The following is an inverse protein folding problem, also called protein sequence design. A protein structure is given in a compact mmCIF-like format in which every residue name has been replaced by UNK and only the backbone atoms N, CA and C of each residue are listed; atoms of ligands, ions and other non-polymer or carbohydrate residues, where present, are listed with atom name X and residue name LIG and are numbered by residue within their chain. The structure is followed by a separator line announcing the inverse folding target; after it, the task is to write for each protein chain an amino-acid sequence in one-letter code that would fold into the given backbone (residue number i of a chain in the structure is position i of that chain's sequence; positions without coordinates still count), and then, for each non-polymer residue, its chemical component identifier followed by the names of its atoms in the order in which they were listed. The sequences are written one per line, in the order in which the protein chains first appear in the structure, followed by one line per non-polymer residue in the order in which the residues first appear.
data_IF_009718107325
#
_entry.id   IF_009718107325
#
_cell.length_a   1.000
_cell.length_b   1.000
_cell.length_c   1.000
_cell.angle_alpha   90.00
_cell.angle_beta   90.00
_cell.angle_gamma   90.00
#
_symmetry.space_group_name_H-M   'P 1'
#
loop_
_entity.id
_entity.type
_entity.pdbx_description
1 polymer ?
#
# COMPACT_ATOMS: atom_id res chain seq x y z
N UNK A 1 -10.84 23.51 -6.29
CA UNK A 1 -9.97 22.94 -7.62
C UNK A 1 -10.20 21.36 -8.17
N UNK A 2 -11.25 21.55 -9.55
CA UNK A 2 -11.22 20.40 -9.86
C UNK A 2 -10.03 19.82 -10.67
N UNK A 3 -10.51 18.54 -11.49
CA UNK A 3 -8.96 17.76 -11.97
C UNK A 3 -8.42 19.06 -13.20
N UNK A 4 -9.27 19.61 -13.89
CA UNK A 4 -9.16 20.61 -15.12
C UNK A 4 -8.03 20.84 -15.15
N UNK A 5 -8.47 22.27 -13.89
CA UNK A 5 -7.78 23.30 -13.22
C UNK A 5 -5.98 22.94 -12.95
N UNK A 6 -6.63 21.47 -12.45
CA UNK A 6 -5.28 21.27 -11.79
C UNK A 6 -4.28 21.00 -12.96
N UNK A 7 -4.31 20.46 -14.03
CA UNK A 7 -3.79 19.98 -15.29
C UNK A 7 -3.29 21.15 -15.99
N UNK A 8 -4.25 22.13 -16.42
CA UNK A 8 -3.88 23.77 -16.73
C UNK A 8 -2.90 24.34 -15.92
N UNK A 9 -3.05 24.48 -14.85
CA UNK A 9 -2.05 25.00 -13.30
C UNK A 9 -0.68 24.28 -13.38
N UNK A 10 -0.53 23.02 -13.86
CA UNK A 10 0.72 22.39 -13.74
C UNK A 10 1.59 22.34 -15.12
N UNK A 11 0.86 22.86 -16.56
CA UNK A 11 0.93 22.69 -17.58
C UNK A 11 1.30 21.41 -18.30
N UNK A 12 0.05 20.74 -18.07
CA UNK A 12 -0.51 19.18 -17.93
C UNK A 12 -1.53 18.82 -19.42
N UNK A 13 -1.40 18.04 -19.93
CA UNK A 13 -2.65 17.49 -20.67
C UNK A 13 -3.70 17.10 -20.20
N UNK A 14 -4.84 17.02 -20.32
CA UNK A 14 -6.06 16.94 -20.15
C UNK A 14 -5.98 15.45 -20.90
N UNK A 15 -6.34 14.22 -20.13
CA UNK A 15 -6.14 13.05 -21.17
C UNK A 15 -7.38 13.21 -22.19
N UNK A 16 -8.52 13.92 -22.22
CA UNK A 16 -9.59 14.64 -23.69
C UNK A 16 -10.87 13.34 -22.96
N UNK A 17 -10.83 12.82 -22.02
CA UNK A 17 -11.86 11.80 -21.65
C UNK A 17 -13.37 12.69 -21.80
N UNK A 18 -14.41 12.12 -22.67
CA UNK A 18 -16.09 12.46 -22.85
C UNK A 18 -16.22 11.40 -21.49
N UNK A 19 -17.38 12.47 -20.97
CA UNK A 19 -18.64 12.05 -20.53
C UNK A 19 -19.91 10.71 -21.08
N UNK A 20 -19.58 10.71 -22.53
CA UNK A 20 -19.77 9.55 -22.78
C UNK A 20 -19.37 8.18 -23.55
N UNK A 21 -17.99 8.46 -22.78
CA UNK A 21 -17.18 7.17 -22.71
C UNK A 21 -17.51 6.07 -22.03
N UNK A 22 -17.59 5.07 -22.59
CA UNK A 22 -17.97 3.78 -21.78
C UNK A 22 -16.38 3.26 -21.33
N UNK A 23 -16.36 2.53 -20.18
CA UNK A 23 -15.06 2.01 -19.93
C UNK A 23 -14.22 1.60 -20.70
N UNK A 24 -14.36 0.57 -21.52
CA UNK A 24 -13.38 0.33 -22.87
C UNK A 24 -12.46 1.28 -23.41
N UNK A 25 -13.92 2.63 -23.81
CA UNK A 25 -13.83 3.67 -24.64
C UNK A 25 -12.07 4.53 -23.70
N UNK A 26 -12.37 4.41 -22.60
CA UNK A 26 -11.55 5.32 -21.72
C UNK A 26 -10.02 4.53 -21.34
N UNK A 27 -9.76 3.23 -21.35
CA UNK A 27 -9.07 2.48 -21.39
C UNK A 27 -8.61 2.50 -22.61
N UNK A 28 -9.05 2.04 -23.50
CA UNK A 28 -8.29 2.65 -24.96
C UNK A 28 -7.50 4.49 -25.03
N UNK A 29 -8.36 4.96 -24.57
CA UNK A 29 -8.09 6.34 -25.37
C UNK A 29 -6.82 6.23 -24.46
N UNK A 30 -6.98 6.02 -23.24
CA UNK A 30 -5.80 6.58 -22.22
C UNK A 30 -4.55 5.33 -22.52
N UNK A 31 -4.24 4.50 -23.78
CA UNK A 31 -3.58 3.04 -23.66
C UNK A 31 -3.31 2.97 -22.65
N UNK A 32 -4.25 2.31 -21.78
CA UNK A 32 -4.18 1.61 -20.41
C UNK A 32 -5.26 0.43 -20.09
N UNK A 33 -4.35 -0.62 -19.02
CA UNK A 33 -5.02 -1.61 -18.86
C UNK A 33 -5.79 -2.06 -17.44
N UNK A 34 -6.56 -2.68 -17.47
CA UNK A 34 -7.48 -2.97 -15.88
C UNK A 34 -7.28 -4.35 -15.96
N UNK A 35 -6.42 -4.59 -14.75
CA UNK A 35 -6.57 -6.04 -14.26
C UNK A 35 -6.91 -6.08 -12.74
N UNK A 36 -7.51 -7.33 -12.03
CA UNK A 36 -8.28 -7.66 -11.16
C UNK A 36 -8.20 -8.40 -10.24
N UNK A 37 -7.03 -8.97 -10.34
CA UNK A 37 -6.25 -10.47 -10.31
C UNK A 37 -5.28 -10.82 -9.32
N UNK A 38 -5.11 -9.14 -8.74
CA UNK A 38 -3.99 -8.88 -7.37
C UNK A 38 -2.77 -9.61 -7.80
N UNK A 39 -1.90 -10.46 -6.93
CA UNK A 39 -0.69 -10.97 -7.10
C UNK A 39 -0.29 -11.70 -8.66
N UNK A 40 -1.58 -12.18 -8.85
CA UNK A 40 -1.03 -12.88 -10.47
C UNK A 40 -1.36 -11.81 -11.52
N UNK A 41 -2.11 -10.91 -11.30
CA UNK A 41 -1.99 -10.05 -12.67
C UNK A 41 -0.69 -8.99 -12.29
N UNK A 42 0.57 -8.91 -11.53
CA UNK A 42 1.65 -8.91 -11.63
C UNK A 42 2.41 -9.93 -12.13
N UNK A 43 2.53 -11.47 -11.76
CA UNK A 43 3.08 -12.10 -12.14
C UNK A 43 3.32 -12.25 -14.15
N UNK A 44 1.97 -11.46 -14.79
CA UNK A 44 2.30 -11.55 -16.16
C UNK A 44 2.55 -10.12 -16.68
N UNK A 45 3.28 -9.19 -16.19
CA UNK A 45 3.92 -8.01 -16.70
C UNK A 45 5.76 -8.55 -16.67
N UNK A 46 6.24 -8.22 -17.29
CA UNK A 46 7.16 -8.75 -17.81
C UNK A 46 7.90 -7.81 -16.66
N UNK A 47 9.32 -8.30 -16.83
CA UNK A 47 10.35 -7.94 -15.71
C UNK A 47 10.91 -6.37 -16.46
N UNK A 48 11.70 -5.49 -15.94
CA UNK A 48 12.13 -4.81 -15.58
C UNK A 48 11.33 -3.71 -16.75
N UNK A 49 9.97 -3.70 -16.69
CA UNK A 49 8.85 -2.96 -17.75
C UNK A 49 8.17 -1.95 -17.24
N UNK A 50 8.24 -1.32 -16.15
CA UNK A 50 7.13 -0.31 -15.31
C UNK A 50 8.41 0.84 -14.95
N UNK A 51 7.97 1.82 -15.55
CA UNK A 51 8.57 3.47 -15.52
C UNK A 51 8.72 3.99 -13.77
N UNK A 52 7.24 3.39 -13.16
CA UNK A 52 7.19 4.17 -12.12
C UNK A 52 5.76 3.24 -11.62
N UNK A 53 5.58 3.09 -10.38
CA UNK A 53 4.53 2.47 -9.58
C UNK A 53 4.29 3.01 -8.41
N UNK A 54 2.92 3.05 -8.08
CA UNK A 54 2.39 3.86 -6.99
C UNK A 54 0.76 3.49 -6.49
N UNK A 55 1.08 3.20 -5.13
CA UNK A 55 -0.20 3.12 -4.37
C UNK A 55 -0.61 3.86 -3.69
N UNK A 56 -1.79 4.23 -3.07
CA UNK A 56 -2.65 4.86 -2.31
C UNK A 56 -3.48 3.65 -1.49
N UNK A 57 -3.47 3.63 -0.03
CA UNK A 57 -4.19 3.05 0.79
C UNK A 57 -4.40 1.69 0.45
N UNK A 58 -3.74 0.92 0.12
CA UNK A 58 -3.68 -0.24 -0.80
C UNK A 58 -3.03 -1.76 -0.40
N UNK A 59 -1.63 -1.21 0.31
CA UNK A 59 -0.63 -2.03 0.81
C UNK A 59 -1.35 -2.67 2.01
N UNK A 60 -1.66 -2.14 3.01
CA UNK A 60 -2.62 -2.37 3.99
C UNK A 60 -3.86 -3.33 4.03
N UNK A 61 -4.63 -3.79 2.87
CA UNK A 61 -5.12 -4.52 2.18
C UNK A 61 -4.97 -5.91 1.19
N UNK A 62 -3.49 -6.46 1.27
CA UNK A 62 -2.73 -7.21 0.46
C UNK A 62 -2.70 -8.42 1.43
N UNK A 63 -2.80 -9.67 1.47
CA UNK A 63 -3.21 -10.46 2.28
C UNK A 63 -1.71 -10.61 3.17
N UNK A 64 -2.06 -10.96 4.36
CA UNK A 64 -0.72 -11.02 5.03
C UNK A 64 0.16 -12.48 5.00
N UNK A 65 -0.09 -13.28 4.10
CA UNK A 65 0.24 -14.01 3.40
C UNK A 65 1.40 -14.32 2.03
N UNK A 66 0.65 -13.00 1.17
CA UNK A 66 1.34 -12.77 -0.25
C UNK A 66 2.03 -11.49 -0.01
N UNK A 67 2.09 -10.42 1.16
CA UNK A 67 2.91 -9.12 1.17
C UNK A 67 4.12 -9.19 0.85
N UNK A 68 4.83 -9.97 0.92
CA UNK A 68 6.65 -9.93 1.02
C UNK A 68 6.73 -10.43 -0.46
N UNK A 69 5.50 -11.96 -0.87
CA UNK A 69 6.13 -11.84 -2.41
C UNK A 69 4.90 -10.71 -3.16
N UNK A 70 4.50 -10.10 -3.03
CA UNK A 70 4.11 -8.78 -4.01
C UNK A 70 5.01 -7.93 -3.67
N UNK A 71 5.93 -8.02 -2.77
CA UNK A 71 6.62 -6.46 -2.66
C UNK A 71 7.84 -6.98 -3.97
N UNK A 72 8.36 -8.10 -3.50
CA UNK A 72 9.10 -9.15 -4.55
C UNK A 72 8.83 -8.91 -6.62
N UNK A 73 7.19 -9.24 -6.56
CA UNK A 73 7.11 -8.83 -7.29
C UNK A 73 6.96 -7.27 -8.07
N UNK A 74 6.50 -6.61 -7.17
CA UNK A 74 6.66 -4.99 -7.60
C UNK A 74 8.18 -4.76 -7.85
N UNK A 75 9.29 -5.01 -7.29
CA UNK A 75 10.51 -5.04 -7.70
C UNK A 75 10.55 -5.98 -8.74
N UNK A 76 10.27 -6.91 -8.69
CA UNK A 76 10.72 -7.27 -10.53
C UNK A 76 10.21 -6.71 -11.73
N UNK A 77 9.19 -6.03 -11.43
CA UNK A 77 8.31 -5.38 -12.76
C UNK A 77 8.99 -4.25 -12.57
N UNK A 78 9.35 -3.05 -11.83
CA UNK A 78 10.05 -1.74 -11.59
C UNK A 78 10.98 -2.14 -12.75
N UNK A 79 11.76 -1.08 -14.17
CA UNK A 79 13.07 -0.61 -14.46
C UNK A 79 13.86 -0.38 -13.22
N UNK A 80 15.16 -0.67 -13.50
CA UNK A 80 16.53 -0.67 -12.53
C UNK A 80 16.68 0.95 -12.35
N UNK A 81 16.65 1.63 -11.50
CA UNK A 81 17.04 3.06 -11.72
C UNK A 81 15.82 3.77 -11.76
N UNK A 82 14.54 3.07 -11.20
CA UNK A 82 13.26 3.85 -11.16
C UNK A 82 12.86 3.58 -9.46
N UNK A 83 11.30 4.31 -9.68
CA UNK A 83 10.83 4.72 -8.24
C UNK A 83 9.55 4.13 -8.09
N UNK A 84 9.28 3.67 -7.03
CA UNK A 84 7.51 3.85 -6.48
C UNK A 84 7.35 4.40 -5.39
N UNK A 85 6.27 4.66 -5.54
CA UNK A 85 5.46 5.32 -3.62
C UNK A 85 4.55 4.85 -3.32
N UNK A 86 4.71 5.01 -1.85
CA UNK A 86 3.23 4.66 -1.25
C UNK A 86 2.80 4.67 0.03
N UNK A 87 1.85 5.19 0.05
CA UNK A 87 1.02 6.04 1.41
C UNK A 87 0.35 4.32 1.86
N UNK A 88 0.16 4.07 2.83
CA UNK A 88 0.05 3.03 3.96
C UNK A 88 -0.86 3.25 5.12
N UNK A 89 -2.30 2.84 5.01
CA UNK A 89 -2.81 3.70 6.46
C UNK A 89 -2.87 2.05 7.71
N UNK A 90 -1.80 2.58 8.56
CA UNK A 90 -2.30 1.26 9.67
C UNK A 90 -2.86 1.58 10.94
N UNK A 91 -4.07 2.15 10.37
CA UNK A 91 -5.40 2.12 11.18
C UNK A 91 -6.18 1.15 11.05
N UNK A 92 -7.14 0.44 12.06
CA UNK A 92 -8.32 -0.41 11.59
C UNK A 92 -9.32 -0.09 11.33
N UNK A 93 -10.21 -0.32 10.47
CA UNK A 93 -11.52 -0.20 9.77
C UNK A 93 -12.51 -0.55 10.81
N UNK A 94 -12.00 -0.54 12.33
CA UNK A 94 -13.23 -1.02 13.02
C UNK A 94 -12.88 0.04 14.34
N UNK A 95 -12.78 1.66 13.43
CA UNK A 95 -13.59 2.83 14.19
C UNK A 95 -11.93 3.85 14.08
N UNK A 96 -11.19 3.19 12.84
CA UNK A 96 -9.83 4.14 12.76
C UNK A 96 -8.80 4.42 14.07
N UNK A 97 -8.45 3.19 14.66
CA UNK A 97 -7.90 3.44 15.96
C UNK A 97 -7.11 1.65 15.92
N UNK A 98 -6.70 1.23 16.68
CA UNK A 98 -5.73 -0.21 16.88
C UNK A 98 -6.97 -1.48 17.37
N UNK A 99 -8.06 -1.69 17.19
CA UNK A 99 -8.82 -2.33 17.78
C UNK A 99 -8.46 -3.70 16.82
N UNK A 100 -8.22 -3.60 15.68
CA UNK A 100 -7.59 -4.65 14.49
C UNK A 100 -6.05 -5.92 15.45
N UNK A 101 -5.78 -5.13 16.55
CA UNK A 101 -4.66 -5.47 17.26
C UNK A 101 -4.81 -6.48 18.65
N UNK A 102 -6.09 -6.17 19.22
CA UNK A 102 -6.58 -7.04 20.01
C UNK A 102 -7.16 -8.29 19.58
N UNK A 103 -7.14 -8.88 18.19
CA UNK A 103 -7.02 -10.18 18.24
C UNK A 103 -5.99 -11.36 17.60
N UNK A 104 -5.35 -12.17 18.16
CA UNK A 104 -4.49 -12.79 17.62
C UNK A 104 -4.81 -13.24 16.22
N UNK A 105 -3.32 -13.42 15.67
CA UNK A 105 -3.39 -13.41 13.95
C UNK A 105 -3.78 -14.93 13.91
N UNK A 106 -4.03 -15.95 14.79
CA UNK A 106 -4.76 -16.90 14.71
C UNK A 106 -6.46 -16.88 13.80
N UNK A 107 -6.66 -15.75 14.82
CA UNK A 107 -8.48 -15.42 15.09
C UNK A 107 -8.71 -14.86 13.59
N UNK A 108 -7.76 -13.51 13.03
CA UNK A 108 -7.44 -12.42 12.31
C UNK A 108 -7.31 -12.75 10.65
N UNK A 109 -6.74 -14.04 10.70
CA UNK A 109 -6.69 -14.66 9.33
C UNK A 109 -7.01 -16.09 9.03
N UNK A 110 -8.23 -16.09 9.79
CA UNK A 110 -9.25 -16.74 9.41
C UNK A 110 -10.43 -16.38 8.48
N UNK A 111 -10.99 -17.10 7.60
CA UNK A 111 -11.72 -17.23 6.60
C UNK A 111 -12.56 -16.07 6.97
N UNK A 112 -13.20 -15.82 8.01
CA UNK A 112 -14.29 -14.81 8.23
C UNK A 112 -13.80 -13.34 8.08
N UNK A 113 -12.75 -13.70 8.74
CA UNK A 113 -11.99 -11.67 9.18
C UNK A 113 -11.38 -11.64 7.49
N UNK A 114 -10.78 -12.55 7.09
CA UNK A 114 -10.12 -12.33 5.90
C UNK A 114 -10.95 -11.61 4.57
N UNK A 115 -12.05 -12.46 4.93
CA UNK A 115 -12.94 -11.85 3.53
C UNK A 115 -13.67 -10.87 4.04
N UNK A 116 -13.99 -10.10 5.56
CA UNK A 116 -14.47 -9.01 5.57
C UNK A 116 -13.84 -7.93 4.87
N UNK A 117 -14.77 -6.79 5.16
CA UNK A 117 -14.57 -5.72 4.27
C UNK A 117 -13.41 -4.80 5.15
N UNK A 118 -13.52 -5.02 6.35
CA UNK A 118 -12.38 -4.64 7.18
C UNK A 118 -10.91 -4.99 7.73
N UNK A 119 -10.68 -6.05 6.87
CA UNK A 119 -9.28 -6.60 6.68
C UNK A 119 -8.37 -6.24 6.54
N UNK A 120 -7.97 -5.91 7.42
CA UNK A 120 -5.84 -5.35 6.95
C UNK A 120 -4.90 -6.40 7.79
N UNK A 121 -3.66 -6.67 6.99
CA UNK A 121 -2.50 -7.34 7.72
C UNK A 121 -2.08 -6.95 8.44
N UNK A 122 -2.12 -5.96 9.37
CA UNK A 122 -1.99 -5.80 10.17
C UNK A 122 -0.32 -5.85 10.60
N UNK A 123 0.63 -5.37 9.68
CA UNK A 123 2.24 -4.98 9.72
C UNK A 123 2.31 -3.87 10.01
N UNK A 124 3.75 -3.22 11.43
CA UNK A 124 3.33 -2.18 11.63
C UNK A 124 4.66 -1.57 10.53
N UNK A 125 4.75 -0.60 10.94
CA UNK A 125 5.87 0.23 10.55
C UNK A 125 7.16 0.28 9.86
N UNK A 126 7.62 -0.17 11.32
CA UNK A 126 8.99 -0.84 11.39
C UNK A 126 9.18 -2.42 10.73
N UNK A 127 7.71 -3.30 10.77
CA UNK A 127 7.80 -4.22 9.62
C UNK A 127 7.94 -4.19 8.56
N UNK A 128 7.05 -3.13 8.01
CA UNK A 128 7.04 -2.74 6.99
C UNK A 128 8.12 -2.92 5.86
N UNK A 129 8.91 -1.84 6.70
CA UNK A 129 10.23 -0.67 6.28
C UNK A 129 11.15 -2.19 6.40
N UNK A 130 11.26 -2.82 6.88
CA UNK A 130 12.17 -4.57 7.16
C UNK A 130 12.07 -5.02 6.08
N UNK A 131 10.81 -5.12 5.45
CA UNK A 131 10.64 -5.99 4.17
C UNK A 131 10.59 -5.31 2.90
N UNK A 132 10.31 -3.92 2.85
CA UNK A 132 11.13 -3.74 1.85
C UNK A 132 12.55 -3.71 1.46
N UNK A 133 13.23 -2.87 2.57
CA UNK A 133 14.62 -3.45 2.40
C UNK A 133 15.15 -4.88 2.28
N UNK A 134 14.14 -5.67 2.43
CA UNK A 134 14.37 -7.23 2.26
C UNK A 134 14.40 -8.07 0.96
N UNK A 135 13.09 -6.85 0.21
CA UNK A 135 12.73 -7.11 -0.78
C UNK A 135 13.66 -7.00 -2.44
N UNK A 136 14.91 -5.90 -1.63
CA UNK A 136 16.00 -4.79 -2.64
C UNK A 136 15.43 -3.88 -2.77
N UNK A 137 14.48 -2.70 -1.80
CA UNK A 137 14.23 -1.57 -2.29
C UNK A 137 15.57 -0.89 -1.53
N UNK A 138 15.84 0.80 -1.88
CA UNK A 138 16.38 1.44 -1.26
C UNK A 138 15.10 2.27 -0.61
N UNK A 139 15.67 3.50 0.85
CA UNK A 139 14.23 4.23 1.23
C UNK A 139 14.82 5.33 1.15
N UNK A 140 14.05 6.33 0.15
CA UNK A 140 14.53 7.58 -0.44
C UNK A 140 13.71 8.30 0.49
N UNK A 141 12.30 8.45 0.59
CA UNK A 141 12.12 9.49 2.20
C UNK A 141 10.69 8.43 2.59
N UNK A 142 10.38 9.04 3.90
CA UNK A 142 9.54 8.72 4.44
C UNK A 142 8.95 10.41 5.08
N UNK A 143 7.56 10.60 5.09
CA UNK A 143 6.64 11.17 5.66
C UNK A 143 5.80 10.20 6.67
N UNK A 144 5.82 10.48 7.56
CA UNK A 144 4.83 9.94 9.05
C UNK A 144 3.57 10.76 9.25
N UNK A 145 2.55 10.14 9.91
CA UNK A 145 1.56 10.56 10.85
C UNK A 145 1.64 9.81 11.93
N UNK A 146 0.91 10.57 12.84
CA UNK A 146 1.55 10.00 14.16
C UNK A 146 0.08 10.29 15.46
N UNK A 147 -0.11 9.49 15.65
CA UNK A 147 -1.25 9.68 16.88
C UNK A 147 -0.22 10.83 18.37
N UNK A 148 -0.89 11.50 18.52
CA UNK A 148 -0.90 11.94 19.78
C UNK A 148 -0.70 11.33 20.81
N UNK A 149 -1.17 10.25 21.17
CA UNK A 149 -1.18 8.97 21.71
C UNK A 149 -1.57 7.81 21.66
N UNK A 150 -1.52 6.67 22.39
CA UNK A 150 -1.97 5.68 21.84
C UNK A 150 -3.50 5.66 21.93
N UNK A 151 -4.02 5.33 20.88
CA UNK A 151 -5.80 4.94 20.91
C UNK A 151 -6.28 3.75 21.95
N UNK A 152 -5.54 2.93 22.17
CA UNK A 152 -5.66 1.97 22.89
C UNK A 152 -4.36 1.59 24.16
N UNK A 153 -4.82 1.18 25.38
CA UNK A 153 -4.17 0.55 26.25
C UNK A 153 -3.25 -0.58 25.87
N UNK A 154 -2.04 -0.69 25.48
CA UNK A 154 -1.37 -1.99 25.40
C UNK A 154 -1.76 -3.38 25.88
N UNK A 155 -2.04 -3.67 27.25
CA UNK A 155 -2.64 -4.53 28.30
C UNK A 155 -3.78 -4.84 26.88
N UNK A 156 -4.51 -4.36 26.42
CA UNK A 156 -5.85 -4.69 25.68
C UNK A 156 -5.36 -5.52 24.15
N UNK A 157 -3.88 -4.89 23.73
CA UNK A 157 -3.72 -6.03 22.47
C UNK A 157 -3.12 -7.51 22.66
N UNK A 158 -3.32 -8.08 21.53
CA UNK A 158 -2.71 -9.57 21.82
C UNK A 158 -1.85 -9.36 21.80
N UNK A 159 -1.44 -10.38 22.21
CA UNK A 159 -0.04 -11.10 23.06
C UNK A 159 1.32 -10.62 21.93
N UNK A 160 1.15 -10.59 20.79
CA UNK A 160 1.69 -10.88 19.63
C UNK A 160 2.06 -9.09 19.17
N UNK A 161 1.28 -8.42 19.73
CA UNK A 161 1.45 -6.67 19.53
C UNK A 161 2.00 -6.28 20.85
N UNK A 162 1.28 -6.51 22.20
CA UNK A 162 1.62 -5.94 22.91
C UNK A 162 2.80 -5.39 23.42
N UNK A 163 4.27 -6.07 22.90
CA UNK A 163 5.47 -5.98 23.19
C UNK A 163 6.00 -4.60 22.02
N UNK A 164 5.47 -4.91 21.10
CA UNK A 164 5.87 -3.69 19.91
C UNK A 164 6.16 -2.32 20.55
N UNK A 165 7.44 -1.63 20.12
CA UNK A 165 7.68 -0.46 20.64
C UNK A 165 6.01 0.33 20.35
N UNK A 166 6.70 1.41 21.45
CA UNK A 166 4.99 2.23 21.77
C UNK A 166 5.29 3.63 20.20
N UNK A 167 6.60 4.17 20.18
CA UNK A 167 6.25 4.50 18.34
C UNK A 167 6.26 4.09 17.23
N UNK A 168 6.28 2.47 17.29
CA UNK A 168 6.01 1.67 16.06
C UNK A 168 4.62 1.58 16.04
N UNK A 169 3.74 1.69 17.30
CA UNK A 169 2.17 1.93 17.84
C UNK A 169 1.29 3.09 17.32
N UNK A 170 2.42 4.27 17.11
CA UNK A 170 1.60 5.30 16.88
C UNK A 170 1.69 5.99 16.16
N UNK A 171 2.18 5.33 14.82
CA UNK A 171 2.45 5.48 13.82
C UNK A 171 1.01 5.09 13.09
N UNK A 172 0.34 5.95 12.45
CA UNK A 172 -1.03 5.60 12.14
C UNK A 172 -1.19 5.77 10.14
N UNK A 173 -0.14 6.37 9.80
CA UNK A 173 -0.15 6.09 7.98
C UNK A 173 1.47 6.50 8.11
N UNK A 174 1.59 6.24 6.99
CA UNK A 174 3.49 6.71 5.78
C UNK A 174 2.92 6.80 4.51
N UNK A 175 3.48 7.67 4.13
CA UNK A 175 4.07 7.95 2.55
C UNK A 175 5.52 7.81 2.21
N UNK A 176 5.61 6.62 1.75
CA UNK A 176 7.42 6.37 1.37
C UNK A 176 7.71 6.36 -0.04
N UNK A 177 8.64 7.32 -0.05
CA UNK A 177 9.29 6.81 -1.86
C UNK A 177 10.35 5.68 -1.78
N UNK A 178 10.60 4.95 -2.65
CA UNK A 178 11.49 3.70 -2.82
C UNK A 178 12.27 3.87 -4.06
N UNK A 179 13.25 3.37 -4.21
CA UNK A 179 14.34 3.41 -5.30
C UNK A 179 14.54 2.07 -5.68
N UNK A 180 14.10 1.68 -6.79
CA UNK A 180 14.69 -0.09 -7.16
C UNK A 180 16.13 0.45 -7.63
N UNK A 181 17.36 -0.46 -7.30
CA UNK A 181 18.47 -0.17 -7.47
C UNK A 181 19.03 -0.70 -8.74
N UNK A 182 19.96 -0.65 -9.30
CA UNK A 182 21.25 -1.29 -10.36
C UNK A 182 21.58 -2.82 -10.66
N UNK A 183 21.33 -3.48 -9.32
CA UNK A 183 22.01 -4.25 -9.34
C UNK A 183 22.06 -5.73 -9.98
#
# INVERSE_FOLDING_TARGET
MNMQDYLENHRMSSPGIKSSFSFNDILTHCNAHYVTSGLQSLNEISDNSIDFLFSEATLEHVYKSEFYEFLCETKRILKRGSYCSHTIDLRDHLGGGLNNLRFTTKVWESKIFKQSGFYTNRYRYSQILTMFKKAGFEIVNIKKKEYTKLPIKKNKLAREYCNLPTSDLLVLSFSILLFCPEQ
#
